data_IF_731286631377
#
_entry.id   IF_731286631377
#
_cell.length_a   1.000
_cell.length_b   1.000
_cell.length_c   1.000
_cell.angle_alpha   90.00
_cell.angle_beta   90.00
_cell.angle_gamma   90.00
#
_symmetry.space_group_name_H-M   'P 1'
#
loop_
_entity.id
_entity.type
_entity.pdbx_description
1 polymer ?
#
# COMPACT_ATOMS: atom_id res chain seq x y z
N UNK A 1 41.97 -6.87 -6.75
CA UNK A 1 41.59 -6.22 -7.67
C UNK A 1 40.17 -6.66 -7.79
N UNK A 2 39.65 -5.89 -7.07
CA UNK A 2 38.01 -6.07 -7.15
C UNK A 2 37.40 -6.15 -8.59
N UNK A 3 36.37 -6.79 -8.86
CA UNK A 3 35.97 -6.71 -10.40
C UNK A 3 34.78 -6.16 -10.49
N UNK A 4 34.51 -5.10 -10.93
CA UNK A 4 32.90 -4.00 -11.01
C UNK A 4 32.43 -5.15 -12.13
N UNK A 5 31.52 -5.58 -11.30
CA UNK A 5 30.54 -5.94 -12.46
C UNK A 5 29.45 -5.22 -12.57
N UNK A 6 29.50 -4.48 -14.09
CA UNK A 6 28.71 -3.54 -14.76
C UNK A 6 27.29 -4.49 -14.96
N UNK A 7 26.52 -5.02 -14.08
CA UNK A 7 25.23 -5.45 -14.37
C UNK A 7 24.48 -4.33 -15.61
N UNK A 8 24.96 -4.83 -16.97
CA UNK A 8 23.99 -4.14 -18.15
C UNK A 8 22.87 -4.90 -18.14
N UNK A 9 21.74 -4.34 -17.86
CA UNK A 9 20.45 -4.66 -17.94
C UNK A 9 20.10 -5.68 -19.05
N UNK A 10 19.78 -7.26 -18.76
CA UNK A 10 19.54 -7.80 -19.80
C UNK A 10 18.05 -6.66 -21.00
N UNK A 11 18.20 -7.23 -21.97
CA UNK A 11 17.06 -6.73 -23.23
C UNK A 11 16.08 -7.77 -22.34
N UNK A 12 14.85 -7.60 -22.16
CA UNK A 12 13.55 -7.98 -21.53
C UNK A 12 13.11 -8.49 -20.50
N UNK A 13 14.38 -8.42 -19.44
CA UNK A 13 14.56 -8.26 -17.75
C UNK A 13 12.90 -7.45 -17.20
N UNK A 14 13.14 -6.62 -17.94
CA UNK A 14 10.73 -6.43 -17.27
C UNK A 14 10.29 -7.06 -17.38
N UNK A 15 10.35 -8.03 -18.93
CA UNK A 15 9.25 -8.66 -19.31
C UNK A 15 9.23 -9.94 -18.47
N UNK A 16 10.06 -10.12 -17.44
CA UNK A 16 10.11 -11.29 -16.51
C UNK A 16 10.03 -10.99 -15.20
N UNK A 17 9.67 -9.66 -14.95
CA UNK A 17 9.48 -9.10 -13.15
C UNK A 17 7.99 -9.77 -12.92
N UNK A 18 7.98 -10.52 -12.07
CA UNK A 18 6.72 -11.20 -11.47
C UNK A 18 5.74 -10.30 -11.05
N UNK A 19 4.80 -9.38 -12.06
CA UNK A 19 3.93 -8.68 -11.44
C UNK A 19 2.76 -9.61 -10.97
N UNK A 20 2.61 -9.43 -9.41
CA UNK A 20 1.33 -10.07 -9.59
C UNK A 20 0.61 -8.91 -9.63
N UNK A 21 -1.08 -9.13 -9.94
CA UNK A 21 -1.94 -8.42 -11.01
C UNK A 21 -2.42 -7.25 -9.76
N UNK A 22 -2.30 -7.44 -8.77
CA UNK A 22 -2.48 -6.26 -7.17
C UNK A 22 -1.97 -4.92 -7.61
N UNK A 23 -0.01 -5.46 -8.25
CA UNK A 23 0.40 -4.24 -8.16
C UNK A 23 0.49 -2.89 -9.16
N UNK A 24 -0.63 -3.78 -10.29
CA UNK A 24 -0.80 -3.14 -11.31
C UNK A 24 -2.08 -2.02 -11.04
N UNK A 25 -2.57 -2.59 -9.97
CA UNK A 25 -3.80 -1.59 -9.75
C UNK A 25 -3.79 -0.42 -9.33
N UNK A 26 -4.56 0.55 -10.06
CA UNK A 26 -4.32 2.38 -9.49
C UNK A 26 -4.26 2.23 -7.94
N UNK A 27 -3.18 3.24 -7.27
CA UNK A 27 -2.67 3.22 -5.77
C UNK A 27 -4.08 4.51 -5.33
N UNK A 28 -4.31 3.77 -3.72
CA UNK A 28 -5.19 4.83 -3.13
C UNK A 28 -4.28 6.27 -2.80
N UNK A 29 -4.55 7.29 -2.78
CA UNK A 29 -3.87 8.85 -2.31
C UNK A 29 -4.26 9.12 -1.48
N UNK A 30 -3.49 9.38 -0.87
CA UNK A 30 -3.65 10.32 0.85
C UNK A 30 -2.78 11.52 0.76
N UNK A 31 -3.87 12.61 0.45
CA UNK A 31 -3.70 13.93 0.36
C UNK A 31 -3.51 14.09 2.51
N UNK A 32 -2.58 15.59 2.70
CA UNK A 32 -2.68 15.57 4.09
C UNK A 32 -4.29 16.35 4.75
N UNK A 33 -4.49 15.84 6.01
CA UNK A 33 -5.73 16.32 6.41
C UNK A 33 -7.15 15.84 5.15
N UNK A 34 -6.76 15.30 4.61
CA UNK A 34 -8.32 15.29 3.13
C UNK A 34 -8.81 13.40 3.73
N UNK A 35 -9.82 13.50 4.36
CA UNK A 35 -10.68 12.56 4.29
C UNK A 35 -10.55 11.50 3.01
N UNK A 36 -10.22 10.23 3.47
CA UNK A 36 -10.56 9.11 2.07
C UNK A 36 -11.15 7.95 2.65
N UNK A 37 -12.09 7.53 2.08
CA UNK A 37 -13.08 6.68 1.97
C UNK A 37 -12.67 5.64 1.02
N UNK A 38 -12.66 4.31 1.70
CA UNK A 38 -12.00 2.99 0.73
C UNK A 38 -12.66 1.88 1.81
N UNK A 39 -13.42 1.04 0.98
CA UNK A 39 -14.05 0.03 1.05
C UNK A 39 -13.31 -1.26 0.89
N UNK A 40 -13.01 -2.15 1.86
CA UNK A 40 -11.90 -3.44 1.44
C UNK A 40 -12.42 -4.40 1.12
N UNK A 41 -11.61 -4.71 -0.41
CA UNK A 41 -12.16 -6.17 -0.79
C UNK A 41 -11.48 -7.61 -0.20
N UNK A 42 -10.19 -7.63 0.43
CA UNK A 42 -9.97 -8.64 1.34
C UNK A 42 -9.36 -8.08 2.50
N UNK A 43 -9.25 -9.45 3.30
CA UNK A 43 -8.87 -9.05 5.15
C UNK A 43 -8.05 -9.27 4.95
N UNK A 44 -7.11 -9.82 4.50
CA UNK A 44 -5.30 -9.97 4.63
C UNK A 44 -4.71 -9.26 3.23
N UNK A 45 -3.76 -8.56 3.65
CA UNK A 45 -3.09 -7.53 3.14
C UNK A 45 -1.62 -8.63 2.20
N UNK A 46 -1.09 -8.00 1.14
CA UNK A 46 0.14 -9.09 0.25
C UNK A 46 0.99 -8.58 0.67
N UNK A 47 2.04 -9.28 1.31
CA UNK A 47 2.88 -8.77 1.82
C UNK A 47 3.96 -8.65 0.18
N UNK A 48 4.87 -7.50 -0.29
CA UNK A 48 5.88 -7.33 -0.90
C UNK A 48 7.38 -7.27 -0.44
N UNK A 49 7.97 -7.84 -0.73
CA UNK A 49 9.62 -7.48 0.03
C UNK A 49 10.07 -7.56 -1.33
N UNK A 50 10.66 -6.20 -0.92
CA UNK A 50 11.94 -5.52 -1.91
C UNK A 50 13.30 -5.37 -1.47
N UNK A 51 14.04 -5.01 -1.86
CA UNK A 51 15.45 -4.44 -1.81
C UNK A 51 15.78 -3.31 -0.90
N UNK A 52 14.50 -2.46 -0.89
CA UNK A 52 14.02 -1.26 -0.17
C UNK A 52 13.34 -1.45 0.94
N UNK A 53 12.84 -2.62 1.54
CA UNK A 53 12.22 -3.24 2.52
C UNK A 53 10.48 -3.84 2.05
N UNK A 54 9.88 -3.66 3.06
CA UNK A 54 8.45 -4.46 3.21
C UNK A 54 7.38 -3.83 2.87
N UNK A 55 6.83 -3.85 1.86
CA UNK A 55 5.16 -3.13 1.29
C UNK A 55 4.67 -4.13 1.75
N UNK A 56 3.33 -3.92 2.58
CA UNK A 56 1.90 -4.10 2.40
C UNK A 56 0.82 -3.94 1.61
N UNK A 57 0.04 -4.29 0.85
CA UNK A 57 -0.86 -3.84 -0.61
C UNK A 57 -2.37 -4.56 0.18
N UNK A 58 -3.10 -3.46 0.09
CA UNK A 58 -5.13 -3.88 0.45
C UNK A 58 -5.53 -3.60 -0.55
N UNK A 59 -6.39 -4.82 -1.05
CA UNK A 59 -7.10 -4.59 -2.09
C UNK A 59 -8.53 -3.73 -1.12
N UNK A 60 -8.96 -2.60 -1.92
CA UNK A 60 -9.94 -1.54 -1.60
C UNK A 60 -10.18 -1.30 -3.20
N UNK A 61 -12.18 -0.52 -2.16
CA UNK A 61 -12.50 0.20 -3.72
C UNK A 61 -12.54 1.89 -3.24
N UNK A 62 -11.96 2.69 -4.08
CA UNK A 62 -12.17 4.05 -3.75
C UNK A 62 -13.43 4.64 -4.84
N UNK A 63 -14.37 5.52 -4.46
CA UNK A 63 -15.09 6.15 -4.92
C UNK A 63 -16.08 4.68 -6.11
N UNK A 64 -16.37 3.54 -6.01
CA UNK A 64 -16.49 2.58 -6.21
C UNK A 64 -15.21 1.74 -7.70
N UNK A 65 -14.27 2.81 -7.81
CA UNK A 65 -13.00 1.92 -8.59
C UNK A 65 -12.12 1.20 -7.48
N UNK A 66 -11.65 0.08 -7.94
CA UNK A 66 -11.14 -0.66 -7.55
C UNK A 66 -9.10 -0.42 -7.60
N UNK A 67 -8.70 0.08 -6.14
CA UNK A 67 -7.57 0.17 -6.08
C UNK A 67 -6.56 -0.63 -5.01
N UNK A 68 -5.34 -0.25 -4.99
CA UNK A 68 -4.75 -1.03 -3.94
C UNK A 68 -3.71 0.56 -2.87
N UNK A 69 -3.61 0.12 -1.64
CA UNK A 69 -3.58 0.74 -0.25
C UNK A 69 -2.27 0.03 -0.64
N UNK A 70 -1.04 0.73 -0.60
CA UNK A 70 0.27 -0.15 -0.52
C UNK A 70 0.96 0.95 0.76
N UNK A 71 1.21 0.32 1.54
CA UNK A 71 1.47 0.82 2.38
C UNK A 71 3.20 0.23 3.47
N UNK A 72 4.23 1.22 3.43
CA UNK A 72 4.82 0.50 5.16
C UNK A 72 4.74 1.89 6.06
N UNK A 73 3.67 2.26 6.22
CA UNK A 73 3.55 2.98 7.36
C UNK A 73 2.87 2.50 8.51
N UNK A 74 3.67 2.31 9.59
CA UNK A 74 3.62 1.59 10.78
C UNK A 74 1.93 2.02 11.34
N UNK A 75 1.92 3.47 11.65
CA UNK A 75 0.50 3.74 12.35
C UNK A 75 -0.43 3.36 11.55
N UNK A 76 -0.59 3.61 10.05
CA UNK A 76 -1.80 3.01 9.16
C UNK A 76 -1.94 1.24 9.18
N UNK A 77 -0.86 0.67 9.29
CA UNK A 77 -0.75 -1.20 9.78
C UNK A 77 -1.73 -1.02 11.14
N UNK A 78 -1.16 -0.71 11.68
CA UNK A 78 -1.66 -1.05 13.00
C UNK A 78 -3.21 -0.58 12.94
N UNK A 79 -3.87 0.55 12.75
CA UNK A 79 -5.00 1.31 12.61
C UNK A 79 -5.83 -0.13 11.88
N UNK A 80 -5.11 -0.36 10.71
CA UNK A 80 -5.95 -1.32 10.06
C UNK A 80 -6.51 -2.83 10.82
N UNK A 81 -5.58 -2.87 11.12
CA UNK A 81 -4.93 -3.93 12.13
C UNK A 81 -6.51 -4.39 13.05
N UNK A 82 -6.28 -3.10 14.05
CA UNK A 82 -7.31 -2.88 15.10
C UNK A 82 -8.96 -3.06 14.91
N UNK A 83 -9.04 -2.78 13.30
CA UNK A 83 -10.32 -2.79 12.81
C UNK A 83 -10.48 -3.95 12.35
N UNK A 84 -9.51 -4.91 11.98
CA UNK A 84 -10.38 -6.38 11.33
C UNK A 84 -11.34 -7.10 12.26
N UNK A 85 -12.36 -7.65 11.22
CA UNK A 85 -11.78 -8.65 10.04
C UNK A 85 -12.18 -7.28 8.85
N UNK A 86 -11.21 -7.37 7.59
CA UNK A 86 -11.27 -5.61 6.85
C UNK A 86 -12.38 -5.50 5.95
N UNK A 87 -12.56 -7.53 5.44
CA UNK A 87 -13.63 -7.24 4.25
C UNK A 87 -15.03 -6.99 4.03
N UNK A 88 -15.42 -6.16 3.35
CA UNK A 88 -16.58 -5.57 3.25
C UNK A 88 -16.89 -4.14 3.38
N UNK A 89 -15.85 -3.97 4.75
CA UNK A 89 -15.92 -2.61 5.41
C UNK A 89 -15.36 -1.35 4.53
N UNK A 90 -16.29 -0.41 4.99
CA UNK A 90 -16.05 0.82 4.53
C UNK A 90 -14.99 1.46 5.77
N UNK A 91 -13.68 2.30 5.65
CA UNK A 91 -13.21 3.00 6.21
C UNK A 91 -12.82 4.24 6.18
N UNK A 92 -12.96 5.28 6.88
CA UNK A 92 -12.31 6.74 6.35
C UNK A 92 -10.87 6.84 7.28
N UNK A 93 -9.67 6.87 6.47
CA UNK A 93 -8.42 6.97 6.49
C UNK A 93 -8.12 8.32 6.22
N UNK A 94 -7.58 9.58 7.02
CA UNK A 94 -6.85 10.36 7.50
C UNK A 94 -5.79 10.19 7.52
N UNK A 95 -4.38 11.14 6.75
CA UNK A 95 -3.38 11.13 6.91
C UNK A 95 -3.25 12.95 7.66
N UNK A 96 -2.74 12.59 8.58
CA UNK A 96 -1.80 13.72 9.21
C UNK A 96 -0.08 13.78 9.38
N UNK A 97 -0.40 15.12 10.00
CA UNK A 97 1.45 15.47 10.34
C UNK A 97 1.44 15.96 11.85
N UNK A 98 2.13 14.67 12.43
CA UNK A 98 2.31 14.72 13.99
C UNK A 98 3.61 15.02 14.48
N UNK A 99 3.86 16.18 14.72
CA UNK A 99 5.55 17.00 14.97
C UNK A 99 6.51 16.37 14.03
N UNK A 100 5.88 16.63 12.66
CA UNK A 100 6.79 16.76 11.49
C UNK A 100 6.71 15.03 11.66
N UNK A 101 5.75 14.41 11.64
CA UNK A 101 5.82 12.61 11.40
C UNK A 101 4.22 12.44 10.75
N UNK A 102 4.28 11.67 9.55
CA UNK A 102 2.95 11.25 8.96
C UNK A 102 2.52 10.81 10.14
N UNK A 103 1.01 10.49 10.15
CA UNK A 103 0.37 9.48 11.32
C UNK A 103 -1.13 9.57 10.33
N UNK A 104 -1.48 8.51 10.70
CA UNK A 104 -2.95 7.31 9.95
C UNK A 104 -3.70 7.68 10.97
N UNK A 105 -5.03 7.99 11.02
CA UNK A 105 -6.08 7.94 11.68
C UNK A 105 -7.39 7.11 10.81
N UNK A 106 -7.36 5.76 11.43
CA UNK A 106 -8.28 5.07 10.57
C UNK A 106 -9.78 5.16 11.44
N UNK A 107 -11.16 5.26 11.33
CA UNK A 107 -12.39 5.52 11.59
C UNK A 107 -13.45 4.45 10.84
N UNK A 108 -14.36 3.62 11.46
CA UNK A 108 -15.30 2.75 10.80
C UNK A 108 -16.22 3.96 10.51
N UNK A 109 -17.33 3.98 9.08
CA UNK A 109 -17.96 4.83 8.74
C UNK A 109 -19.38 4.27 9.37
#
# INVERSE_FOLDING_TARGET
MEQTQTTTPQLGAWDKLPTTEIERKPKVEFEIDKPVEVTFIGDEPVELTGSEGVYYLFHAKENGEEKVIMTSAWTLLRALKIQGPLKDKTLTIVKTMVNGKQQYNVATK
#
